data_IF_618679883899
#
_entry.id   IF_618679883899
#
_cell.length_a   1.000
_cell.length_b   1.000
_cell.length_c   1.000
_cell.angle_alpha   90.00
_cell.angle_beta   90.00
_cell.angle_gamma   90.00
#
_symmetry.space_group_name_H-M   'P 1'
#
loop_
_entity.id
_entity.type
_entity.pdbx_description
1 polymer ?
#
# COMPACT_ATOMS: atom_id res chain seq x y z
N UNK A 1 8.52 -10.92 -11.95
CA UNK A 1 8.46 -9.31 -11.36
C UNK A 1 8.59 -9.50 -9.78
N UNK A 2 7.48 -9.81 -9.30
CA UNK A 2 6.99 -10.28 -7.56
C UNK A 2 8.68 -10.56 -6.63
N UNK A 3 9.10 -11.80 -7.25
CA UNK A 3 10.33 -12.02 -6.41
C UNK A 3 11.92 -11.45 -6.56
N UNK A 4 12.12 -10.31 -7.54
CA UNK A 4 12.93 -9.14 -7.83
C UNK A 4 12.20 -8.10 -6.90
N UNK A 5 11.02 -7.60 -7.01
CA UNK A 5 10.90 -6.68 -6.05
C UNK A 5 10.90 -7.23 -5.07
N UNK A 6 10.59 -8.35 -4.00
CA UNK A 6 11.23 -8.40 -3.00
C UNK A 6 12.44 -8.70 -2.33
N UNK A 7 13.16 -9.38 -3.11
CA UNK A 7 14.91 -9.11 -3.16
C UNK A 7 15.17 -7.63 -2.91
N UNK A 8 14.88 -6.51 -3.99
CA UNK A 8 15.09 -5.52 -3.68
C UNK A 8 14.92 -4.86 -2.61
N UNK A 9 13.61 -4.98 -1.65
CA UNK A 9 12.94 -4.32 -0.53
C UNK A 9 13.63 -5.12 0.54
N UNK A 10 14.08 -6.15 0.55
CA UNK A 10 14.64 -7.29 1.38
C UNK A 10 16.13 -7.10 1.72
N UNK A 11 16.86 -6.55 0.88
CA UNK A 11 18.36 -5.68 0.43
C UNK A 11 18.22 -4.37 1.20
N UNK A 12 17.16 -3.36 0.47
CA UNK A 12 17.17 -2.45 0.90
C UNK A 12 17.12 -2.10 2.51
N UNK A 13 15.41 -2.94 2.65
CA UNK A 13 15.85 -3.17 4.12
C UNK A 13 16.92 -3.78 5.12
N UNK A 14 17.57 -4.72 4.15
CA UNK A 14 18.79 -4.92 5.57
C UNK A 14 20.35 -4.51 4.87
N UNK A 15 20.55 -3.49 4.34
CA UNK A 15 21.42 -2.48 4.05
C UNK A 15 21.01 -1.09 5.07
N UNK A 16 20.26 -0.54 4.83
CA UNK A 16 19.14 0.40 5.83
C UNK A 16 19.66 0.08 7.46
N UNK A 17 19.47 -0.97 7.94
CA UNK A 17 19.92 -1.39 9.16
C UNK A 17 21.46 -1.43 9.64
N UNK A 18 22.08 -1.69 8.73
CA UNK A 18 23.49 -2.11 8.75
C UNK A 18 23.97 0.14 8.47
N UNK A 19 23.53 0.60 7.75
CA UNK A 19 24.46 1.76 7.30
C UNK A 19 23.35 3.10 7.72
N UNK A 20 22.57 3.15 8.45
CA UNK A 20 21.57 3.67 8.64
C UNK A 20 20.37 3.96 7.47
N UNK A 21 19.09 4.62 8.17
CA UNK A 21 18.34 4.62 7.20
C UNK A 21 18.52 6.64 6.95
N UNK A 22 18.12 6.24 5.75
CA UNK A 22 18.68 8.07 5.09
C UNK A 22 17.02 7.98 4.40
N UNK A 23 17.02 10.16 4.55
CA UNK A 23 15.27 10.02 3.88
C UNK A 23 15.35 10.03 2.46
N UNK A 24 16.18 10.48 1.79
CA UNK A 24 16.49 10.06 0.39
C UNK A 24 15.79 8.50 0.24
N UNK A 25 16.65 7.19 0.87
CA UNK A 25 16.19 5.65 0.58
C UNK A 25 14.77 5.85 0.76
N UNK A 26 14.42 6.33 2.27
CA UNK A 26 12.88 6.31 2.60
C UNK A 26 11.82 6.35 1.43
N UNK A 27 12.53 7.95 0.72
CA UNK A 27 11.14 8.99 -0.10
C UNK A 27 11.39 7.39 -1.72
N UNK A 28 12.72 6.80 -1.93
CA UNK A 28 12.67 5.88 -3.16
C UNK A 28 12.02 4.86 -2.58
N UNK A 29 12.30 4.00 -1.47
CA UNK A 29 11.46 2.95 -1.02
C UNK A 29 9.69 3.12 -1.16
N UNK A 30 9.33 4.22 -0.63
CA UNK A 30 8.14 4.48 -0.85
C UNK A 30 7.29 4.55 -2.44
N UNK A 31 7.56 5.37 -3.32
CA UNK A 31 7.55 5.93 -4.34
C UNK A 31 7.89 4.17 -5.03
N UNK A 32 8.79 3.81 -4.92
CA UNK A 32 9.21 2.66 -6.14
C UNK A 32 8.14 1.44 -5.72
N UNK A 33 7.72 1.61 -4.02
CA UNK A 33 6.70 0.48 -3.56
C UNK A 33 4.94 0.47 -4.00
N UNK A 34 4.82 2.17 -4.44
CA UNK A 34 3.03 2.25 -4.87
C UNK A 34 3.30 2.49 -6.31
N UNK A 35 4.85 2.32 -6.91
CA UNK A 35 4.75 2.05 -8.41
C UNK A 35 4.66 0.59 -8.97
N UNK A 36 5.35 -0.05 -7.83
CA UNK A 36 4.84 -1.52 -8.08
C UNK A 36 3.57 -2.28 -8.04
N UNK A 37 2.92 -2.23 -6.68
CA UNK A 37 1.73 -2.03 -6.50
C UNK A 37 0.11 -1.50 -7.91
N UNK A 38 0.69 -0.71 -8.36
CA UNK A 38 0.20 -0.41 -9.75
C UNK A 38 0.24 -0.94 -11.14
N UNK A 39 1.81 -1.58 -10.86
CA UNK A 39 2.39 -2.11 -12.35
C UNK A 39 1.99 -3.57 -11.82
N UNK A 40 1.71 -4.38 -11.07
CA UNK A 40 1.71 -5.65 -11.10
C UNK A 40 0.37 -5.90 -11.57
N UNK A 41 -0.76 -5.35 -11.27
CA UNK A 41 -2.25 -5.62 -11.53
C UNK A 41 -2.68 -4.73 -13.29
N UNK A 42 -1.63 -4.17 -13.70
CA UNK A 42 -1.32 -3.87 -15.17
C UNK A 42 -0.50 -4.65 -16.10
N UNK A 43 0.02 -5.46 -15.56
CA UNK A 43 0.55 -6.49 -16.30
C UNK A 43 -0.43 -7.90 -16.22
N UNK A 44 -1.05 -8.09 -15.66
CA UNK A 44 -2.55 -9.03 -15.81
C UNK A 44 -3.35 -8.75 -16.82
N UNK A 45 -3.72 -7.52 -16.85
CA UNK A 45 -4.83 -6.56 -17.82
C UNK A 45 -4.11 -6.66 -19.38
N UNK A 46 -2.78 -6.27 -19.33
CA UNK A 46 -1.80 -6.64 -20.63
C UNK A 46 -2.22 -8.02 -21.18
N UNK A 47 -2.13 -8.97 -20.27
CA UNK A 47 -1.73 -10.59 -20.44
C UNK A 47 -3.32 -10.80 -21.01
N UNK A 48 -4.60 -10.35 -20.55
CA UNK A 48 -5.62 -10.75 -21.46
C UNK A 48 -6.53 -9.32 -21.01
N UNK A 49 -6.76 -8.48 -21.99
CA UNK A 49 -7.50 -7.57 -22.15
C UNK A 49 -9.20 -7.80 -21.66
N UNK A 50 -9.34 -8.85 -22.65
CA UNK A 50 -10.85 -8.83 -22.68
C UNK A 50 -11.15 -9.61 -20.89
N UNK A 51 -10.54 -10.58 -20.15
CA UNK A 51 -10.97 -10.93 -18.72
C UNK A 51 -9.94 -9.97 -17.88
N UNK A 52 -9.29 -9.49 -17.94
CA UNK A 52 -8.48 -8.35 -16.92
C UNK A 52 -8.54 -7.13 -16.85
N UNK A 53 -8.97 -6.74 -17.47
CA UNK A 53 -8.58 -4.75 -17.83
C UNK A 53 -9.53 -4.15 -16.68
N UNK A 54 -10.54 -4.75 -16.60
CA UNK A 54 -11.59 -3.84 -15.97
C UNK A 54 -11.16 -4.26 -14.27
N UNK A 55 -11.06 -5.52 -13.57
CA UNK A 55 -10.72 -5.93 -12.64
C UNK A 55 -9.41 -5.35 -11.93
N UNK A 56 -8.30 -5.43 -13.03
CA UNK A 56 -7.04 -4.56 -13.01
C UNK A 56 -7.29 -3.00 -12.75
N UNK A 57 -8.25 -2.68 -13.34
CA UNK A 57 -8.20 -1.21 -13.33
C UNK A 57 -9.12 -0.46 -11.46
N UNK A 58 -10.06 -1.35 -11.42
CA UNK A 58 -10.32 -1.69 -10.12
C UNK A 58 -9.60 -1.78 -8.98
N UNK A 59 -8.49 -2.80 -9.22
CA UNK A 59 -8.05 -3.06 -8.50
C UNK A 59 -6.37 -1.96 -7.97
N UNK A 60 -6.25 -1.43 -9.06
CA UNK A 60 -5.65 -0.16 -8.99
C UNK A 60 -5.86 1.25 -8.73
N UNK A 61 -7.34 1.66 -9.00
CA UNK A 61 -7.58 2.55 -8.25
C UNK A 61 -8.00 2.53 -6.79
N UNK A 62 -8.32 1.28 -6.43
CA UNK A 62 -8.20 0.90 -4.71
C UNK A 62 -6.35 1.04 -4.24
N UNK A 63 -5.91 0.88 -4.92
CA UNK A 63 -4.32 1.39 -4.24
C UNK A 63 -3.89 2.66 -3.92
N UNK A 64 -4.38 3.04 -5.42
CA UNK A 64 -4.76 4.59 -5.17
C UNK A 64 -5.29 5.42 -3.95
N UNK A 65 -6.68 4.96 -3.47
CA UNK A 65 -7.43 5.16 -2.46
C UNK A 65 -6.61 4.97 -0.66
N UNK A 66 -6.03 3.55 -0.53
CA UNK A 66 -5.46 3.16 0.39
C UNK A 66 -4.26 3.91 0.23
N UNK A 67 -3.14 4.56 -0.69
CA UNK A 67 -1.88 5.14 -0.47
C UNK A 67 -2.26 6.38 -0.13
N UNK A 68 -3.05 6.84 -0.66
CA UNK A 68 -3.12 8.49 -0.90
C UNK A 68 -3.66 9.10 0.96
N UNK A 69 -4.87 8.22 1.21
CA UNK A 69 -5.02 7.99 3.03
C UNK A 69 -3.37 7.97 3.66
N UNK A 70 -3.23 7.27 3.26
CA UNK A 70 -1.72 6.83 3.98
C UNK A 70 -1.11 8.17 3.89
N UNK A 71 -0.55 8.04 2.59
CA UNK A 71 0.48 9.66 2.25
C UNK A 71 -0.13 11.21 3.01
N UNK A 72 -1.48 11.16 2.62
CA UNK A 72 -1.58 12.97 3.42
C UNK A 72 -1.93 12.57 4.58
N UNK A 73 -2.32 11.73 5.41
CA UNK A 73 -2.22 11.46 7.06
C UNK A 73 -0.81 11.79 7.48
N UNK A 74 -0.18 10.92 6.84
CA UNK A 74 1.14 11.01 7.53
C UNK A 74 1.91 12.84 6.86
N UNK A 75 1.27 13.24 6.32
CA UNK A 75 1.67 14.38 5.72
C UNK A 75 1.36 15.71 6.71
N UNK A 76 -0.26 15.62 7.26
CA UNK A 76 -0.76 16.44 7.93
C UNK A 76 -0.21 16.20 9.11
N UNK A 77 -0.03 14.77 10.37
CA UNK A 77 0.55 14.41 11.39
C UNK A 77 1.60 14.89 11.34
N UNK A 78 2.82 14.52 10.48
CA UNK A 78 4.61 15.61 10.43
C UNK A 78 4.05 17.04 10.66
N UNK A 79 3.09 17.72 9.81
CA UNK A 79 2.92 18.92 9.94
C UNK A 79 2.78 19.60 11.25
N UNK A 80 1.75 18.66 12.02
CA UNK A 80 1.45 19.05 13.62
C UNK A 80 2.26 18.62 14.28
N UNK A 81 3.22 18.16 13.86
CA UNK A 81 4.09 17.65 14.79
C UNK A 81 3.94 16.24 15.80
N UNK A 82 3.12 15.48 15.64
CA UNK A 82 2.07 14.66 16.06
C UNK A 82 3.66 12.98 16.25
N UNK A 83 4.18 13.65 16.86
CA UNK A 83 5.36 12.12 17.38
C UNK A 83 4.57 10.83 18.30
N UNK A 84 5.43 9.95 18.15
CA UNK A 84 4.81 8.87 18.68
C UNK A 84 4.53 8.64 20.52
N UNK A 85 5.22 9.70 21.36
CA UNK A 85 5.18 9.77 22.31
C UNK A 85 3.76 10.26 23.25
N UNK A 86 2.81 10.57 22.44
CA UNK A 86 1.63 10.64 22.86
C UNK A 86 0.51 9.47 22.94
N UNK A 87 0.85 8.16 21.73
CA UNK A 87 0.09 7.08 21.87
C UNK A 87 0.95 5.85 21.95
N UNK A 88 0.58 5.26 23.72
CA UNK A 88 1.48 4.10 23.93
C UNK A 88 1.12 2.73 23.55
N UNK A 89 0.07 3.23 22.61
CA UNK A 89 0.03 1.56 21.75
C UNK A 89 0.39 1.95 20.12
N UNK A 90 1.38 1.31 20.05
CA UNK A 90 1.89 1.23 18.91
C UNK A 90 2.11 2.32 18.05
N UNK A 91 3.40 3.60 17.91
CA UNK A 91 3.03 4.81 17.40
C UNK A 91 3.02 4.73 15.59
N UNK A 92 2.36 5.86 15.67
CA UNK A 92 2.29 6.84 14.01
C UNK A 92 1.94 5.06 13.20
N UNK A 93 2.44 4.26 13.28
CA UNK A 93 2.07 2.80 12.31
C UNK A 93 1.07 2.06 12.47
N UNK A 94 -0.01 2.25 12.66
CA UNK A 94 -1.05 1.51 12.62
C UNK A 94 -2.26 2.21 12.43
N UNK A 95 -2.11 2.88 10.84
CA UNK A 95 -3.78 2.80 10.02
C UNK A 95 -3.52 1.31 9.61
N UNK A 96 -4.00 0.29 10.25
CA UNK A 96 -3.84 -0.68 10.22
C UNK A 96 -5.48 -0.88 8.92
N UNK A 97 -4.99 -1.59 7.75
CA UNK A 97 -5.89 -1.76 7.06
C UNK A 97 -5.80 -3.21 6.83
N UNK A 98 -7.09 -3.92 6.32
CA UNK A 98 -7.24 -5.03 6.41
C UNK A 98 -6.02 -5.87 5.15
N UNK A 99 -5.30 -4.85 4.56
CA UNK A 99 -4.41 -4.93 3.48
C UNK A 99 -3.21 -4.39 3.99
N UNK A 100 -2.42 -4.79 4.81
CA UNK A 100 -0.85 -3.96 5.07
C UNK A 100 -0.19 -4.58 4.26
N UNK A 101 0.34 -5.41 3.79
CA UNK A 101 1.87 -6.05 3.05
C UNK A 101 2.13 -7.19 2.95
N UNK A 102 1.51 -8.03 3.83
CA UNK A 102 1.56 -9.59 3.79
C UNK A 102 0.10 -10.18 3.10
N UNK A 103 -1.17 -9.83 3.20
CA UNK A 103 -2.14 -9.76 2.81
C UNK A 103 -2.02 -9.54 1.41
N UNK A 104 -1.04 -8.47 0.71
CA UNK A 104 -1.03 -7.95 -0.36
C UNK A 104 -0.07 -8.77 -1.33
N UNK A 105 0.87 -9.51 -0.76
CA UNK A 105 1.93 -10.47 -1.25
C UNK A 105 1.24 -11.39 -1.41
N UNK A 106 0.73 -12.21 -0.39
CA UNK A 106 -0.06 -13.86 -0.15
C UNK A 106 -1.43 -13.19 -1.27
N UNK A 107 -2.33 -12.48 -1.49
CA UNK A 107 -2.86 -12.14 -3.14
C UNK A 107 -1.83 -12.12 -4.26
N UNK A 108 -1.26 -11.22 -4.27
CA UNK A 108 -0.64 -11.13 -5.50
C UNK A 108 0.33 -12.65 -5.77
N UNK A 109 1.03 -13.51 -5.04
CA UNK A 109 1.64 -14.85 -5.42
C UNK A 109 -0.21 -15.54 -5.63
N UNK A 110 -1.16 -15.72 -5.34
CA UNK A 110 -2.21 -16.17 -5.59
C UNK A 110 -2.72 -16.02 -6.78
N UNK A 111 -2.42 -14.54 -7.12
CA UNK A 111 -2.74 -14.24 -8.66
C UNK A 111 -2.02 -14.87 -9.74
N UNK A 112 -0.59 -15.11 -9.62
CA UNK A 112 0.62 -15.87 -10.16
C UNK A 112 0.05 -16.91 -10.34
N UNK A 113 -0.15 -17.88 -9.16
CA UNK A 113 -0.33 -19.74 -9.27
C UNK A 113 -1.48 -20.11 -10.02
N UNK A 114 -2.36 -18.64 -10.11
CA UNK A 114 -4.12 -18.55 -10.34
C UNK A 114 -4.33 -18.05 -11.37
N UNK A 115 -3.58 -17.70 -12.35
CA UNK A 115 -3.69 -16.85 -13.61
C UNK A 115 -5.45 -16.19 -13.88
N UNK A 116 -5.97 -17.46 -14.08
CA UNK A 116 -7.67 -17.63 -14.75
C UNK A 116 -7.98 -17.21 -13.50
N UNK A 117 -7.94 -16.68 -12.43
CA UNK A 117 -8.67 -16.41 -11.04
C UNK A 117 -8.95 -14.94 -10.91
N UNK A 118 -7.63 -14.38 -11.69
CA UNK A 118 -7.42 -12.83 -11.31
C UNK A 118 -8.46 -11.91 -11.18
N UNK A 119 -9.73 -12.10 -11.74
CA UNK A 119 -10.70 -11.56 -12.01
C UNK A 119 -11.19 -11.48 -10.43
N UNK A 120 -11.49 -12.57 -9.92
CA UNK A 120 -11.89 -12.56 -9.03
C UNK A 120 -11.65 -12.20 -7.63
N UNK A 121 -10.10 -12.46 -7.59
CA UNK A 121 -9.23 -12.02 -6.65
C UNK A 121 -8.79 -10.97 -6.68
N UNK A 122 -8.86 -9.90 -7.64
CA UNK A 122 -8.68 -8.80 -8.02
C UNK A 122 -9.85 -7.40 -7.29
N UNK A 123 -11.21 -8.43 -7.46
CA UNK A 123 -12.37 -7.60 -6.98
C UNK A 123 -12.49 -7.83 -5.91
N UNK A 124 -12.02 -9.17 -5.08
CA UNK A 124 -12.01 -8.94 -3.71
C UNK A 124 -11.15 -8.73 -2.81
N UNK A 125 -10.12 -8.31 -3.25
CA UNK A 125 -9.02 -7.48 -3.05
C UNK A 125 -9.05 -5.78 -3.10
N UNK A 126 -9.87 -5.46 -4.62
CA UNK A 126 -10.41 -4.00 -4.28
C UNK A 126 -10.90 -4.05 -3.20
N UNK A 127 -11.94 -4.55 -3.13
CA UNK A 127 -13.20 -4.24 -2.07
C UNK A 127 -12.52 -3.88 -0.63
N UNK A 128 -11.72 -5.07 -0.03
CA UNK A 128 -11.00 -5.23 1.04
C UNK A 128 -9.88 -3.85 0.99
N UNK A 129 -9.78 -3.13 -0.03
CA UNK A 129 -8.66 -1.67 0.11
C UNK A 129 -9.69 -0.67 0.32
N UNK A 130 -10.99 -0.36 -0.85
CA UNK A 130 -11.60 0.36 -0.23
C UNK A 130 -12.12 0.56 0.75
N UNK A 131 -13.03 -0.92 1.59
CA UNK A 131 -12.77 -0.57 2.96
C UNK A 131 -12.20 0.10 3.21
N UNK A 132 -10.63 -0.47 3.41
CA UNK A 132 -9.31 0.30 4.72
C UNK A 132 -9.56 2.23 3.82
N UNK A 133 -9.68 2.50 2.95
CA UNK A 133 -9.54 3.54 2.39
C UNK A 133 -10.49 4.39 2.96
N UNK A 134 -11.80 4.04 3.34
CA UNK A 134 -12.93 4.72 3.84
C UNK A 134 -12.47 4.97 5.37
N UNK A 135 -11.88 3.83 6.02
CA UNK A 135 -11.98 3.95 7.32
C UNK A 135 -10.91 4.99 8.09
N UNK A 136 -9.60 4.58 7.01
CA UNK A 136 -8.65 5.68 7.16
C UNK A 136 -9.14 7.28 7.06
N UNK A 137 -10.01 7.55 5.55
CA UNK A 137 -10.62 8.63 5.91
C UNK A 137 -11.38 8.93 6.62
N UNK A 138 -11.90 8.36 7.39
CA UNK A 138 -12.93 8.48 8.59
C UNK A 138 -12.47 8.99 9.69
N UNK A 139 -10.99 8.34 9.49
CA UNK A 139 -9.96 8.39 11.32
C UNK A 139 -9.08 9.48 11.06
N UNK A 140 -8.78 10.25 9.64
CA UNK A 140 -7.97 11.48 8.84
C UNK A 140 -9.22 12.34 9.23
N UNK A 141 -10.42 12.20 9.55
CA UNK A 141 -11.28 13.65 9.40
C UNK A 141 -11.71 13.76 10.78
N UNK A 142 -11.33 12.64 11.68
CA UNK A 142 -11.77 13.46 13.36
C UNK A 142 -10.75 13.29 13.92
N UNK A 143 -9.06 12.73 13.71
CA UNK A 143 -7.86 13.17 14.08
C UNK A 143 -7.65 15.01 13.38
N UNK A 144 -8.16 15.43 12.79
CA UNK A 144 -7.87 16.56 12.15
C UNK A 144 -8.69 17.62 12.53
N UNK A 145 -9.82 17.41 13.62
CA UNK A 145 -10.93 18.54 13.83
C UNK A 145 -10.34 19.75 14.63
N UNK A 146 -9.42 19.48 15.64
CA UNK A 146 -9.34 20.42 16.50
C UNK A 146 -8.15 21.71 15.33
N UNK A 147 -8.60 23.05 15.95
CA UNK A 147 -7.40 24.32 14.74
C UNK A 147 -6.12 24.03 15.39
N UNK A 148 -5.40 24.40 13.78
CA UNK A 148 -3.94 23.97 14.29
C UNK A 148 -3.30 25.55 15.27
#
# INVERSE_FOLDING_TARGET
MLLLNRLADGLDGALARLQGATDRGAFLDIALDFLFYALFPLGFALADLAQNALPAAVLIASFIGTGSSFLAFASIAAQRGLTASAYPTKGIYYLGGLTEGAETIAIFALMCLFPQAFPTLALIFAAACFLTTLLRWHQGWRAFTDPR
#
